data_IF_312638758691
#
_entry.id   IF_312638758691
#
_cell.length_a   1.000
_cell.length_b   1.000
_cell.length_c   1.000
_cell.angle_alpha   90.00
_cell.angle_beta   90.00
_cell.angle_gamma   90.00
#
_symmetry.space_group_name_H-M   'P 1'
#
loop_
_entity.id
_entity.type
_entity.pdbx_description
1 polymer ?
#
# COMPACT_ATOMS: atom_id res chain seq x y z
N UNK A 1 6.08 -13.03 3.99
CA UNK A 1 4.76 -13.16 4.55
C UNK A 1 4.41 -13.80 4.96
N UNK A 2 3.64 -13.34 6.48
CA UNK A 2 3.39 -14.11 7.27
C UNK A 2 1.74 -13.92 7.12
N UNK A 3 1.47 -15.27 7.48
CA UNK A 3 0.02 -15.90 7.09
C UNK A 3 0.26 -17.16 8.25
N UNK A 4 -0.85 -17.05 9.19
CA UNK A 4 -1.74 -18.10 10.29
C UNK A 4 -0.49 -18.71 11.14
N UNK A 5 0.10 -17.74 11.68
CA UNK A 5 1.26 -17.91 11.76
C UNK A 5 2.86 -18.44 11.77
N UNK A 6 2.69 -18.64 9.80
CA UNK A 6 3.68 -19.14 9.39
C UNK A 6 4.39 -18.43 8.04
N UNK A 7 5.91 -18.16 8.25
CA UNK A 7 6.42 -17.39 7.36
C UNK A 7 6.24 -17.92 6.39
N UNK A 8 6.57 -17.38 5.60
CA UNK A 8 6.01 -17.76 3.34
C UNK A 8 7.11 -16.91 2.46
N UNK A 9 7.89 -17.15 1.54
CA UNK A 9 8.47 -16.45 0.71
C UNK A 9 7.61 -15.53 -0.04
N UNK A 10 7.85 -14.31 0.18
CA UNK A 10 6.63 -13.62 -1.12
C UNK A 10 6.41 -14.25 -2.81
N UNK A 11 5.50 -14.54 -3.09
CA UNK A 11 4.97 -14.54 -4.26
C UNK A 11 4.57 -13.68 -5.18
N UNK A 12 4.93 -12.92 -6.11
CA UNK A 12 4.56 -11.74 -6.73
C UNK A 12 2.58 -11.93 -7.88
N UNK A 13 3.02 -13.29 -8.62
CA UNK A 13 2.04 -13.64 -9.18
C UNK A 13 0.85 -13.88 -8.28
N UNK A 14 0.83 -14.14 -6.55
CA UNK A 14 -0.14 -13.93 -6.08
C UNK A 14 -1.04 -13.09 -5.53
N UNK A 15 -0.26 -11.54 -6.58
CA UNK A 15 -0.91 -10.37 -5.98
C UNK A 15 -1.32 -10.21 -6.76
N UNK A 16 -3.48 -9.51 -6.55
CA UNK A 16 -4.43 -9.21 -6.96
C UNK A 16 -4.46 -7.76 -6.69
N UNK A 17 -5.41 -7.06 -7.69
CA UNK A 17 -5.63 -5.67 -7.26
C UNK A 17 -7.07 -5.83 -8.52
N UNK A 18 -8.02 -5.65 -6.90
CA UNK A 18 -9.97 -5.52 -7.91
C UNK A 18 -10.37 -3.96 -7.47
N UNK A 19 -11.53 -3.69 -8.75
CA UNK A 19 -11.72 -2.38 -8.21
C UNK A 19 -13.50 -2.60 -7.83
N UNK A 20 -14.12 -3.43 -7.27
CA UNK A 20 -15.39 -3.87 -7.14
C UNK A 20 -15.79 -2.19 -6.07
N UNK A 21 -15.38 -2.44 -5.12
CA UNK A 21 -15.72 -1.18 -4.59
C UNK A 21 -15.16 0.64 -4.77
N UNK A 22 -14.01 0.22 -5.73
CA UNK A 22 -13.71 1.38 -6.31
C UNK A 22 -14.22 2.07 -7.34
N UNK A 23 -13.99 3.66 -7.76
CA UNK A 23 -14.67 4.14 -8.74
C UNK A 23 -13.60 4.34 -9.85
N UNK A 24 -13.75 3.00 -10.37
CA UNK A 24 -12.95 2.76 -11.28
C UNK A 24 -13.81 1.63 -12.02
N UNK A 25 -13.90 1.93 -13.66
CA UNK A 25 -14.28 0.62 -14.25
C UNK A 25 -13.69 0.10 -15.53
N UNK A 26 -13.96 -1.00 -16.23
CA UNK A 26 -12.62 -1.80 -17.13
C UNK A 26 -13.72 -1.26 -18.62
N UNK A 27 -12.40 -1.11 -19.49
CA UNK A 27 -13.14 -0.83 -20.83
C UNK A 27 -13.16 -2.43 -21.17
N UNK A 28 -14.00 -2.86 -22.51
CA UNK A 28 -13.44 -3.66 -23.21
C UNK A 28 -12.36 -4.48 -23.39
N UNK A 29 -11.42 -3.16 -23.72
CA UNK A 29 -9.37 -3.36 -23.69
C UNK A 29 -9.07 -4.20 -21.93
N UNK A 30 -9.63 -4.19 -21.07
CA UNK A 30 -9.36 -4.24 -19.92
C UNK A 30 -8.48 -3.76 -19.43
N UNK A 31 -8.71 -2.33 -19.78
CA UNK A 31 -8.33 -0.88 -19.64
C UNK A 31 -9.14 -0.20 -18.23
N UNK A 32 -8.24 -0.12 -16.85
CA UNK A 32 -9.11 0.68 -16.08
C UNK A 32 -9.32 2.37 -16.17
N UNK A 33 -10.34 2.46 -16.03
CA UNK A 33 -10.82 4.21 -16.18
C UNK A 33 -11.52 4.59 -15.32
N UNK A 34 -11.22 5.68 -14.70
CA UNK A 34 -12.20 6.54 -13.60
C UNK A 34 -13.27 6.44 -13.86
N UNK A 35 -14.44 6.23 -12.94
CA UNK A 35 -15.97 5.92 -13.13
C UNK A 35 -16.45 6.68 -11.70
N UNK A 36 -16.19 7.69 -11.13
CA UNK A 36 -16.73 8.59 -10.10
C UNK A 36 -18.69 7.84 -9.34
N UNK A 37 -19.21 7.73 -10.47
CA UNK A 37 -20.42 7.03 -10.63
C UNK A 37 -20.98 5.91 -10.36
N UNK A 38 -19.64 5.35 -10.55
CA UNK A 38 -19.78 3.63 -9.92
C UNK A 38 -21.17 3.39 -8.57
N UNK A 39 -21.70 2.61 -9.17
CA UNK A 39 -22.68 2.06 -8.22
C UNK A 39 -22.43 1.43 -7.15
N UNK A 40 -22.37 1.40 -5.81
CA UNK A 40 -21.27 1.20 -5.02
C UNK A 40 -20.14 0.90 -4.02
N UNK A 41 -19.81 1.40 -5.33
CA UNK A 41 -18.13 2.04 -4.77
C UNK A 41 -18.43 3.44 -4.32
N UNK A 42 -17.10 3.44 -3.11
CA UNK A 42 -17.16 4.32 -2.23
C UNK A 42 -15.34 4.61 -1.79
N UNK A 43 -14.42 4.43 -2.82
CA UNK A 43 -13.20 5.22 -2.72
C UNK A 43 -12.47 5.10 -4.12
N UNK A 44 -11.17 5.70 -3.95
CA UNK A 44 -10.59 5.52 -5.17
C UNK A 44 -9.30 4.79 -4.83
N UNK A 45 -9.62 4.35 -3.96
CA UNK A 45 -8.08 3.13 -3.59
C UNK A 45 -8.90 1.97 -3.92
N UNK A 46 -8.19 1.25 -4.89
CA UNK A 46 -8.02 -0.51 -5.35
C UNK A 46 -8.06 -1.26 -3.99
N UNK A 47 -8.55 -2.17 -4.07
CA UNK A 47 -8.66 -3.05 -3.22
C UNK A 47 -7.28 -4.43 -3.79
N UNK A 48 -6.57 -4.55 -2.91
CA UNK A 48 -5.32 -5.44 -3.22
C UNK A 48 -5.38 -6.39 -2.07
N UNK A 49 -5.23 -7.53 -2.63
CA UNK A 49 -5.15 -9.04 -1.84
C UNK A 49 -3.63 -9.68 -2.33
N UNK A 50 -3.14 -10.56 -1.47
CA UNK A 50 -1.98 -12.20 -1.54
C UNK A 50 -3.22 -13.15 -1.36
N UNK A 51 -3.07 -14.21 -2.42
CA UNK A 51 -3.75 -15.42 -2.38
C UNK A 51 -4.99 -15.45 -1.86
N UNK A 52 -5.85 -14.63 -2.95
CA UNK A 52 -6.97 -13.90 -2.35
C UNK A 52 -7.44 -13.35 -0.98
N UNK A 53 -6.72 -13.05 -0.27
CA UNK A 53 -6.61 -12.62 1.50
C UNK A 53 -5.47 -11.22 1.33
N UNK A 54 -6.49 -10.32 2.37
CA UNK A 54 -6.00 -8.94 2.24
C UNK A 54 -4.53 -9.22 3.71
N UNK A 55 -3.64 -8.45 3.55
CA UNK A 55 -3.07 -8.25 4.42
C UNK A 55 -2.27 -6.54 4.72
N UNK A 56 -2.29 -6.47 5.56
CA UNK A 56 -1.79 -5.66 6.26
C UNK A 56 -0.28 -5.19 6.32
N UNK A 57 0.06 -4.18 5.68
CA UNK A 57 1.72 -3.61 5.77
C UNK A 57 2.91 -2.45 6.38
N UNK A 58 3.39 -2.43 6.67
CA UNK A 58 3.90 -0.96 7.47
C UNK A 58 5.18 -2.23 8.70
N UNK A 59 5.69 -0.67 9.14
CA UNK A 59 6.36 -0.92 10.52
C UNK A 59 6.14 -2.08 11.25
N UNK A 60 5.00 -2.86 11.76
CA UNK A 60 4.29 -3.51 12.86
C UNK A 60 4.67 -5.17 11.84
N UNK A 61 4.10 -4.79 10.55
CA UNK A 61 4.29 -6.19 9.81
C UNK A 61 5.69 -6.46 9.58
N UNK A 62 6.85 -5.14 8.94
CA UNK A 62 8.18 -5.52 9.02
C UNK A 62 8.37 -6.09 11.02
N UNK A 63 8.32 -5.65 11.85
CA UNK A 63 8.83 -6.12 13.24
C UNK A 63 8.69 -7.37 13.67
N UNK A 64 7.34 -8.01 12.98
CA UNK A 64 6.56 -9.11 13.10
C UNK A 64 7.93 -10.36 12.91
N UNK A 65 7.42 -9.84 11.19
CA UNK A 65 8.26 -10.79 10.13
C UNK A 65 9.41 -10.65 10.37
N UNK A 66 10.16 -10.06 11.05
CA UNK A 66 11.83 -10.08 11.32
C UNK A 66 11.72 -10.25 13.04
N UNK A 67 10.43 -10.87 13.65
CA UNK A 67 10.83 -11.43 15.01
C UNK A 67 11.45 -9.98 15.69
N UNK A 68 11.50 -9.18 15.54
CA UNK A 68 11.78 -8.31 16.41
C UNK A 68 10.24 -7.71 17.87
N UNK A 69 9.38 -8.46 17.31
CA UNK A 69 8.06 -7.63 17.97
C UNK A 69 7.27 -8.98 18.06
N UNK A 70 6.95 -9.09 19.07
CA UNK A 70 5.75 -10.07 19.50
C UNK A 70 4.43 -10.16 19.88
N UNK A 71 4.25 -9.01 20.05
CA UNK A 71 2.73 -8.72 20.57
C UNK A 71 1.97 -8.21 19.79
N UNK A 72 0.74 -7.58 19.87
CA UNK A 72 -0.17 -8.06 19.14
C UNK A 72 -0.58 -6.59 17.90
N UNK A 73 -1.94 -6.79 17.29
CA UNK A 73 -2.50 -6.06 16.34
C UNK A 73 -3.01 -4.47 16.34
N UNK A 74 -2.83 -4.28 17.80
CA UNK A 74 -3.37 -2.89 17.97
C UNK A 74 -3.02 -1.52 17.45
N UNK A 75 -3.86 -0.70 18.09
CA UNK A 75 -3.30 0.68 17.44
C UNK A 75 -2.22 1.04 18.18
N UNK A 76 -1.92 1.09 19.48
CA UNK A 76 -1.00 0.90 20.34
C UNK A 76 0.43 0.18 19.40
N UNK A 77 0.11 -0.99 18.99
CA UNK A 77 1.40 -2.03 18.56
C UNK A 77 2.08 -1.16 17.15
N UNK A 78 0.93 -0.86 16.66
CA UNK A 78 1.10 0.13 15.22
C UNK A 78 2.38 1.18 15.12
N UNK A 79 1.74 2.01 16.85
CA UNK A 79 2.73 3.17 16.92
C UNK A 79 4.30 2.34 18.04
N UNK A 80 3.93 1.92 18.27
CA UNK A 80 5.47 1.15 19.28
C UNK A 80 5.98 0.45 18.23
N UNK A 81 6.14 -0.20 17.49
CA UNK A 81 6.84 -0.53 16.09
C UNK A 81 7.35 0.31 15.28
N UNK A 82 6.78 1.53 15.03
CA UNK A 82 7.15 2.24 14.24
C UNK A 82 8.39 3.06 15.01
N UNK A 83 8.62 3.56 16.39
CA UNK A 83 9.29 3.82 17.11
C UNK A 83 9.84 2.68 17.29
N UNK A 84 10.27 1.71 17.42
CA UNK A 84 11.26 0.56 16.94
C UNK A 84 12.15 0.39 16.19
N UNK A 85 11.18 1.08 14.76
CA UNK A 85 11.80 0.77 13.60
C UNK A 85 12.85 1.78 13.31
N UNK A 86 12.21 2.94 13.64
CA UNK A 86 13.20 4.10 13.56
C UNK A 86 14.41 4.01 14.63
N UNK A 87 14.05 3.40 15.70
CA UNK A 87 15.81 3.23 16.42
C UNK A 87 16.46 2.33 15.66
N UNK A 88 15.64 1.11 15.25
CA UNK A 88 16.57 0.11 14.65
C UNK A 88 17.44 0.90 13.09
N UNK A 89 16.54 1.34 12.70
CA UNK A 89 17.48 2.30 11.64
C UNK A 89 18.18 3.35 11.85
N UNK A 90 18.26 3.94 12.58
CA UNK A 90 19.38 4.67 13.27
C UNK A 90 21.09 4.21 13.64
N UNK A 91 20.73 2.70 14.06
CA UNK A 91 21.53 1.94 14.25
C UNK A 91 22.82 1.51 13.12
N UNK A 92 21.31 0.64 12.41
CA UNK A 92 21.36 0.36 10.19
C UNK A 92 22.47 1.51 10.23
N UNK A 93 22.09 2.53 9.96
CA UNK A 93 22.79 4.12 9.29
C UNK A 93 23.74 4.01 10.00
N UNK A 94 24.31 4.07 11.13
CA UNK A 94 25.25 4.03 11.66
C UNK A 94 26.46 3.06 10.96
N UNK A 95 25.64 2.20 10.91
CA UNK A 95 26.80 0.58 10.22
C UNK A 95 27.15 0.74 9.10
N UNK A 96 25.92 1.63 8.56
CA UNK A 96 26.21 1.67 6.79
C UNK A 96 27.29 3.02 6.85
N UNK A 97 27.18 4.06 7.48
CA UNK A 97 27.95 5.05 7.60
C UNK A 97 29.68 4.66 7.52
N UNK A 98 29.97 3.13 8.56
CA UNK A 98 31.24 2.59 9.11
C UNK A 98 31.93 2.61 7.42
N UNK A 99 30.84 2.00 6.56
CA UNK A 99 31.23 0.81 5.66
C UNK A 99 31.15 1.76 4.04
N UNK A 100 31.08 2.84 4.16
CA UNK A 100 30.39 4.43 3.43
C UNK A 100 32.04 4.38 3.34
N UNK A 101 32.44 4.16 1.33
CA UNK A 101 33.78 4.95 0.84
C UNK A 101 33.54 5.99 0.05
N UNK A 102 33.99 7.42 0.05
CA UNK A 102 33.91 8.58 -0.69
C UNK A 102 34.30 8.00 -2.05
N UNK A 103 33.89 8.56 -2.80
CA UNK A 103 33.86 8.08 -4.44
C UNK A 103 32.76 8.68 -5.09
N UNK A 104 33.18 8.25 -6.82
CA UNK A 104 32.31 8.76 -7.96
C UNK A 104 31.16 7.96 -7.35
N UNK A 105 29.92 8.62 -7.99
CA UNK A 105 28.78 8.14 -8.01
C UNK A 105 28.59 6.47 -8.48
N UNK A 106 28.48 5.34 -7.78
CA UNK A 106 28.61 3.89 -8.43
C UNK A 106 27.32 4.02 -9.80
N UNK A 107 27.08 4.52 -10.41
CA UNK A 107 26.41 4.05 -11.14
C UNK A 107 26.87 3.80 -12.66
N UNK A 108 26.26 2.37 -12.80
CA UNK A 108 26.54 1.33 -14.32
C UNK A 108 24.87 1.59 -14.90
N UNK A 109 24.55 2.49 -15.49
CA UNK A 109 23.21 2.20 -16.09
C UNK A 109 23.80 1.41 -17.67
N UNK A 110 22.98 0.67 -17.87
CA UNK A 110 23.07 -0.34 -19.30
C UNK A 110 22.26 0.62 -19.83
N UNK A 111 23.09 0.88 -20.95
CA UNK A 111 22.55 1.12 -22.70
C UNK A 111 21.49 0.87 -23.34
N UNK A 112 21.22 -0.58 -23.19
CA UNK A 112 20.18 -0.89 -23.49
C UNK A 112 19.58 -1.85 -22.93
N UNK A 113 18.00 -1.73 -22.50
CA UNK A 113 17.02 -2.59 -21.41
C UNK A 113 17.13 -3.82 -21.51
N UNK A 114 17.26 -4.54 -20.38
CA UNK A 114 17.85 -6.25 -19.76
C UNK A 114 16.67 -6.81 -20.27
N UNK A 115 15.37 -6.01 -19.84
CA UNK A 115 14.00 -6.76 -19.69
C UNK A 115 12.84 -5.36 -20.09
N UNK A 116 12.03 -6.58 -20.45
CA UNK A 116 10.33 -5.52 -21.46
C UNK A 116 9.46 -5.61 -20.39
N UNK A 117 9.74 -6.53 -19.08
CA UNK A 117 8.55 -6.12 -18.22
C UNK A 117 9.27 -6.37 -16.89
N UNK A 118 9.20 -5.57 -15.82
CA UNK A 118 9.48 -6.31 -14.33
C UNK A 118 8.76 -5.34 -13.30
N UNK A 119 8.75 -5.90 -12.03
CA UNK A 119 7.94 -5.77 -10.87
C UNK A 119 9.35 -5.51 -10.06
N UNK A 120 9.20 -4.26 -9.27
CA UNK A 120 10.19 -3.78 -8.56
C UNK A 120 9.66 -3.50 -7.27
N UNK A 121 10.27 -4.10 -5.71
CA UNK A 121 9.57 -3.99 -4.86
C UNK A 121 10.69 -4.09 -4.09
N UNK A 122 10.25 -2.64 -2.90
CA UNK A 122 10.45 -2.69 -1.87
C UNK A 122 9.71 -2.01 -0.55
N UNK A 123 10.61 -2.12 0.69
CA UNK A 123 9.32 -1.15 1.50
C UNK A 123 10.02 0.08 1.61
N UNK A 124 8.64 0.95 1.86
CA UNK A 124 8.94 2.22 1.69
C UNK A 124 8.26 2.54 3.27
N UNK A 125 8.40 3.72 3.75
CA UNK A 125 8.10 4.28 5.36
C UNK A 125 6.59 3.36 6.05
N UNK A 126 5.74 3.39 5.04
CA UNK A 126 4.51 3.06 5.23
C UNK A 126 4.44 1.29 4.95
N UNK A 127 5.05 0.72 4.30
CA UNK A 127 5.03 -0.81 3.88
C UNK A 127 5.82 -0.98 2.81
N UNK A 128 4.89 -2.40 2.36
CA UNK A 128 5.59 -3.02 0.86
C UNK A 128 4.99 -1.76 -0.38
N UNK A 129 5.76 -1.70 -1.01
CA UNK A 129 5.78 -0.56 -2.76
C UNK A 129 6.27 -1.42 -3.68
N UNK A 130 4.90 -1.63 -4.66
CA UNK A 130 5.51 -1.94 -5.96
C UNK A 130 5.48 -1.32 -7.38
N UNK A 131 6.43 -1.34 -7.50
CA UNK A 131 6.17 -0.76 -9.27
C UNK A 131 6.52 -1.45 -10.21
N UNK A 132 5.16 -1.91 -11.38
CA UNK A 132 5.21 -3.30 -12.28
C UNK A 132 5.46 -2.02 -13.41
N UNK A 133 6.14 -2.15 -14.60
CA UNK A 133 6.57 -1.58 -15.99
C UNK A 133 6.79 -2.86 -17.00
N UNK A 134 6.15 -1.98 -18.16
CA UNK A 134 6.31 -2.90 -19.53
C UNK A 134 6.26 -1.85 -20.35
N UNK A 135 7.64 -2.44 -21.12
CA UNK A 135 7.91 -1.55 -22.00
C UNK A 135 7.79 -2.23 -23.40
N UNK A 136 8.16 -1.47 -24.90
CA UNK A 136 7.75 -1.93 -26.17
C UNK A 136 8.60 -0.60 -26.88
N UNK A 137 9.69 -0.61 -27.41
CA UNK A 137 9.83 0.29 -28.84
C UNK A 137 10.75 1.25 -27.68
N UNK A 138 11.39 1.17 -26.88
CA UNK A 138 12.08 2.03 -25.62
C UNK A 138 11.20 2.87 -24.82
N UNK A 139 9.68 2.90 -25.01
CA UNK A 139 8.70 3.66 -24.01
C UNK A 139 7.89 2.46 -23.29
N UNK A 140 7.25 2.98 -21.99
CA UNK A 140 6.95 2.54 -21.26
C UNK A 140 4.88 2.52 -21.81
N UNK A 141 4.70 1.07 -21.69
CA UNK A 141 3.26 1.36 -22.84
C UNK A 141 2.36 0.66 -21.30
N UNK A 142 3.01 0.21 -19.87
CA UNK A 142 1.93 0.23 -19.20
C UNK A 142 2.63 -0.27 -17.74
N UNK A 143 2.32 0.74 -16.76
CA UNK A 143 2.66 1.40 -15.26
C UNK A 143 1.85 0.84 -14.33
N UNK A 144 2.17 0.63 -13.13
CA UNK A 144 1.32 0.12 -12.41
C UNK A 144 1.98 0.10 -10.76
N UNK A 145 1.45 0.69 -10.56
CA UNK A 145 1.74 1.10 -8.71
C UNK A 145 0.84 0.66 -7.77
N UNK A 146 1.28 0.00 -6.88
CA UNK A 146 0.86 -0.61 -5.67
C UNK A 146 1.47 -0.23 -4.43
N UNK A 147 0.94 1.15 -3.69
CA UNK A 147 1.22 1.92 -2.44
C UNK A 147 1.21 1.19 -1.14
N UNK A 148 1.84 1.06 -0.36
CA UNK A 148 1.70 0.70 1.24
C UNK A 148 0.02 0.97 1.53
N UNK A 149 -0.44 2.38 1.44
CA UNK A 149 -1.50 2.59 1.81
C UNK A 149 -2.43 2.39 1.41
N UNK A 150 -2.32 1.30 -0.40
CA UNK A 150 -3.63 0.67 -0.73
C UNK A 150 -3.79 -1.04 -0.06
N UNK A 151 -2.51 -1.45 0.30
CA UNK A 151 -2.69 -2.58 1.07
C UNK A 151 -3.54 -2.28 2.05
N UNK A 152 -3.24 -1.92 2.95
CA UNK A 152 -3.62 -0.63 4.48
C UNK A 152 -5.19 -0.24 4.53
N UNK A 153 -5.67 0.46 3.25
CA UNK A 153 -6.99 0.78 3.25
C UNK A 153 -7.44 0.44 2.20
N UNK A 154 -6.77 -0.96 1.43
CA UNK A 154 -8.06 -1.77 0.58
C UNK A 154 -9.33 -1.98 0.87
N UNK A 155 -10.74 -1.84 0.19
CA UNK A 155 -11.86 -1.30 0.18
C UNK A 155 -12.32 -2.62 0.30
N UNK A 156 -13.48 -3.14 0.79
CA UNK A 156 -14.50 -4.50 0.54
C UNK A 156 -14.16 -5.06 -1.18
N UNK A 157 -13.55 -5.86 -1.04
CA UNK A 157 -13.38 -7.27 -2.52
C UNK A 157 -15.27 -7.71 -2.83
N UNK A 158 -15.08 -8.39 -3.43
CA UNK A 158 -15.97 -8.89 -4.87
C UNK A 158 -16.77 -9.76 -2.95
N UNK A 159 -16.02 -10.39 -2.13
CA UNK A 159 -16.90 -11.34 -1.20
C UNK A 159 -17.39 -10.41 0.09
N UNK A 160 -17.23 -9.23 -0.29
CA UNK A 160 -17.43 -8.47 1.22
C UNK A 160 -16.64 -8.37 2.05
N UNK A 161 -15.04 -9.18 2.00
CA UNK A 161 -14.29 -8.93 2.63
C UNK A 161 -13.28 -7.38 3.08
N UNK A 162 -12.89 -7.63 4.38
CA UNK A 162 -12.75 -5.92 4.54
C UNK A 162 -11.27 -5.80 4.92
N UNK A 163 -10.52 -5.15 3.81
CA UNK A 163 -9.37 -4.68 4.56
C UNK A 163 -8.75 -4.09 5.70
N UNK A 164 -7.41 -4.15 5.66
CA UNK A 164 -6.85 -3.94 6.80
C UNK A 164 -7.42 -3.26 8.05
N UNK A 165 -7.56 -1.43 7.41
CA UNK A 165 -8.06 -0.59 8.17
C UNK A 165 -9.75 -1.15 8.49
N UNK A 166 -10.31 -1.26 7.83
CA UNK A 166 -11.72 -1.58 7.92
C UNK A 166 -12.00 -2.81 8.94
N UNK A 167 -10.90 -3.91 8.90
CA UNK A 167 -11.01 -4.61 9.48
C UNK A 167 -10.57 -4.66 11.09
N UNK A 168 -9.87 -3.68 10.99
CA UNK A 168 -9.53 -3.23 12.38
C UNK A 168 -10.30 -2.08 13.50
N UNK A 169 -11.24 -1.73 12.34
CA UNK A 169 -12.49 -0.15 13.14
C UNK A 169 -13.33 -1.33 13.80
N UNK A 170 -13.51 -2.52 13.03
CA UNK A 170 -14.75 -3.48 13.56
C UNK A 170 -14.61 -3.66 14.92
N UNK A 171 -15.96 -4.04 15.51
CA UNK A 171 -15.69 -4.01 17.20
C UNK A 171 -14.74 -2.98 18.41
N UNK A 172 -14.35 -1.93 17.64
CA UNK A 172 -14.10 -0.71 18.34
C UNK A 172 -15.28 -0.14 19.51
N UNK A 173 -15.16 0.13 20.64
CA UNK A 173 -16.05 0.62 21.56
C UNK A 173 -15.55 1.90 21.81
N UNK A 174 -17.15 2.68 21.54
CA UNK A 174 -17.31 3.97 21.93
C UNK A 174 -17.91 4.24 22.61
N UNK A 175 -17.31 4.75 23.94
CA UNK A 175 -17.57 5.43 24.87
C UNK A 175 -19.11 6.29 24.69
N UNK A 176 -18.85 7.45 24.25
CA UNK A 176 -19.63 8.00 23.75
C UNK A 176 -19.80 9.13 22.80
N UNK A 177 -20.85 9.39 21.61
CA UNK A 177 -20.52 10.09 20.26
C UNK A 177 -19.84 11.37 20.32
N UNK A 178 -19.50 11.83 21.65
CA UNK A 178 -17.82 13.18 21.76
C UNK A 178 -17.06 12.31 20.73
N UNK A 179 -16.64 11.25 21.10
CA UNK A 179 -15.21 10.52 21.22
C UNK A 179 -15.31 9.76 19.81
N UNK A 180 -16.43 9.73 19.06
CA UNK A 180 -16.61 8.84 17.79
C UNK A 180 -15.41 9.31 16.87
N UNK A 181 -14.99 10.85 16.62
CA UNK A 181 -14.05 11.00 15.95
C UNK A 181 -12.65 10.68 16.25
N UNK A 182 -12.40 10.81 17.71
CA UNK A 182 -11.65 10.66 18.21
C UNK A 182 -10.70 9.73 18.03
N UNK A 183 -11.57 8.26 18.54
CA UNK A 183 -11.74 6.58 18.82
C UNK A 183 -10.92 6.54 17.31
N UNK A 184 -11.69 6.45 16.67
CA UNK A 184 -12.21 5.57 15.25
C UNK A 184 -10.65 6.73 14.27
N UNK A 185 -10.26 8.10 14.48
CA UNK A 185 -9.47 8.54 14.13
C UNK A 185 -7.78 7.98 14.66
N UNK A 186 -8.00 7.97 16.28
CA UNK A 186 -6.42 7.45 16.69
C UNK A 186 -6.37 5.89 15.81
N UNK A 187 -7.30 5.14 15.62
CA UNK A 187 -6.54 3.93 14.50
C UNK A 187 -6.51 4.16 13.27
N UNK A 188 -7.35 4.83 12.56
CA UNK A 188 -7.08 5.13 11.46
C UNK A 188 -5.60 5.82 11.24
N UNK A 189 -4.66 6.97 12.35
CA UNK A 189 -3.65 7.71 12.14
C UNK A 189 -2.65 6.59 12.53
N UNK A 190 -2.71 5.66 13.23
CA UNK A 190 -2.19 4.31 13.69
C UNK A 190 -1.29 3.46 12.40
N UNK A 191 -1.91 3.78 11.01
CA UNK A 191 -1.44 3.00 9.86
C UNK A 191 -0.68 4.24 9.03
N UNK A 192 -0.48 5.19 9.64
CA UNK A 192 0.12 6.57 9.22
C UNK A 192 -0.44 6.81 7.21
N UNK A 193 -1.60 6.47 7.17
CA UNK A 193 -2.02 7.07 5.67
C UNK A 193 -1.55 7.91 5.12
N UNK A 194 -1.22 7.98 3.72
CA UNK A 194 -0.86 8.64 2.95
C UNK A 194 -1.82 8.77 1.47
N UNK A 195 -3.15 9.39 1.75
CA UNK A 195 -4.28 9.17 0.82
C UNK A 195 -3.67 9.59 -0.88
N UNK A 196 -3.08 10.46 -0.83
CA UNK A 196 -2.57 10.90 -1.89
C UNK A 196 -1.49 9.95 -2.99
N UNK A 197 -0.73 9.51 -1.92
CA UNK A 197 -0.39 7.80 -2.63
C UNK A 197 -1.22 7.29 -2.76
N UNK A 198 -2.55 6.82 -1.96
CA UNK A 198 -2.61 5.45 -2.34
C UNK A 198 -4.31 5.77 -3.58
N UNK A 199 -4.26 7.15 -3.76
CA UNK A 199 -5.18 7.08 -4.97
C UNK A 199 -4.48 7.49 -6.46
N UNK A 200 -3.67 8.00 -6.40
CA UNK A 200 -2.49 8.13 -7.46
C UNK A 200 -3.04 8.85 -8.73
N UNK A 201 -4.03 8.99 -8.78
CA UNK A 201 -4.60 9.82 -10.08
C UNK A 201 -4.22 11.24 -10.68
N UNK A 202 -3.81 11.22 -11.49
CA UNK A 202 -3.29 12.21 -12.55
C UNK A 202 -4.01 12.70 -13.44
N UNK A 203 -5.29 13.10 -13.76
CA UNK A 203 -5.87 14.00 -14.84
C UNK A 203 -4.89 15.43 -15.65
N UNK A 204 -3.77 14.26 -16.49
CA UNK A 204 -3.41 15.23 -17.50
C UNK A 204 -4.15 16.17 -18.86
N UNK A 205 -5.23 15.90 -18.38
CA UNK A 205 -6.06 16.89 -19.58
C UNK A 205 -7.37 17.90 -18.72
N UNK A 206 -7.18 17.82 -17.49
CA UNK A 206 -7.98 18.94 -17.23
C UNK A 206 -9.56 19.16 -16.81
N UNK A 207 -10.09 17.85 -17.70
CA UNK A 207 -11.52 18.05 -17.95
C UNK A 207 -12.52 17.09 -17.06
N UNK A 208 -12.29 17.57 -15.57
CA UNK A 208 -13.55 17.66 -14.70
C UNK A 208 -14.73 18.50 -14.99
N UNK A 209 -15.29 18.46 -15.94
CA UNK A 209 -16.48 19.15 -16.46
C UNK A 209 -17.28 17.99 -15.90
N UNK A 210 -17.95 18.10 -15.14
CA UNK A 210 -19.35 18.14 -14.59
C UNK A 210 -19.24 18.56 -12.93
N UNK A 211 -19.62 19.88 -13.01
CA UNK A 211 -20.55 19.82 -11.57
C UNK A 211 -20.76 18.99 -10.63
N UNK A 212 -20.33 18.11 -10.08
CA UNK A 212 -20.99 17.78 -8.73
C UNK A 212 -21.64 18.56 -8.25
N UNK A 213 -23.21 18.84 -8.06
CA UNK A 213 -23.87 19.66 -7.23
C UNK A 213 -24.35 18.97 -6.37
N UNK A 214 -24.03 19.14 -5.07
CA UNK A 214 -24.09 18.38 -3.98
C UNK A 214 -26.27 18.71 -3.33
#
# INVERSE_FOLDING_TARGET
MLADGQLYPPQLELINENITSSWFDKTAADEIMPDPLKSGAYTWIKSVRYAGRHFQVGPLARMIINGFYKGGTATMDRIYTRTMETLLLTELVQEWFKKLKPGPPPIRQKSTPVKKEVTAVTDAMRGALLHTMITEDERVVKYNIITPTVWNFSPKDECGGRGPLESALVGTEIENQDMLFTILGRTIRSFDPCISCATHLLDCKGILKRTVVF
#
